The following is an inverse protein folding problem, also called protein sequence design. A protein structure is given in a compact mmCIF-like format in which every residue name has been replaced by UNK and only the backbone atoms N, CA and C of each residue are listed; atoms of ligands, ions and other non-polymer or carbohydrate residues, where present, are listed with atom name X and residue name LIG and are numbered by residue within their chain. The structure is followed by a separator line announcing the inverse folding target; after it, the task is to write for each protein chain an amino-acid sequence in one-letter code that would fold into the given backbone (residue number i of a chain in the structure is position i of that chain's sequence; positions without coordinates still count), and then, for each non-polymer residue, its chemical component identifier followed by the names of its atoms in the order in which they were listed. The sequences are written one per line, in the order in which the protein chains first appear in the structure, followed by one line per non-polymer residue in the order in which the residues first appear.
data_IF_860171591180
#
_entry.id   IF_860171591180
#
_cell.length_a   1.000
_cell.length_b   1.000
_cell.length_c   1.000
_cell.angle_alpha   90.00
_cell.angle_beta   90.00
_cell.angle_gamma   90.00
#
_symmetry.space_group_name_H-M   'P 1'
#
loop_
_entity.id
_entity.type
_entity.pdbx_description
1 polymer ?
#
# COMPACT_ATOMS: atom_id res chain seq x y z
N UNK A 1 -17.80 5.52 -0.51
CA UNK A 1 -17.90 6.95 -0.43
C UNK A 1 -16.81 7.56 0.36
N UNK A 2 -16.49 8.82 0.55
CA UNK A 2 -15.31 9.27 1.12
C UNK A 2 -15.80 9.02 2.90
N UNK A 3 -14.22 8.64 3.65
CA UNK A 3 -14.79 8.06 4.89
C UNK A 3 -14.59 9.57 5.93
N UNK A 4 -14.25 10.77 5.70
CA UNK A 4 -14.54 11.76 6.29
C UNK A 4 -16.07 12.91 6.20
N UNK A 5 -16.82 12.86 4.99
CA UNK A 5 -17.43 13.37 4.53
C UNK A 5 -18.87 13.01 3.83
N UNK A 6 -18.60 11.50 3.99
CA UNK A 6 -19.34 10.81 3.73
C UNK A 6 -20.04 10.98 2.06
N UNK A 7 -19.18 11.79 1.22
CA UNK A 7 -19.59 12.24 -0.14
C UNK A 7 -19.39 10.74 -1.18
N UNK A 8 -20.60 10.94 -2.37
CA UNK A 8 -20.47 9.30 -3.05
C UNK A 8 -19.55 10.15 -4.43
N UNK A 9 -18.59 9.23 -4.50
CA UNK A 9 -17.69 9.35 -5.09
C UNK A 9 -17.86 8.59 -6.44
N UNK A 10 -19.15 7.35 -6.32
CA UNK A 10 -19.76 6.66 -7.85
C UNK A 10 -18.97 5.36 -7.17
N UNK A 11 -19.20 4.19 -8.28
CA UNK A 11 -19.02 3.07 -8.20
C UNK A 11 -17.29 2.90 -8.28
N UNK A 12 -16.97 1.18 -8.14
CA UNK A 12 -15.82 0.94 -8.39
C UNK A 12 -14.92 1.23 -10.04
N UNK A 13 -14.09 1.81 -10.35
CA UNK A 13 -13.39 1.80 -11.41
C UNK A 13 -13.16 0.15 -12.07
N UNK A 14 -13.38 -0.86 -11.52
CA UNK A 14 -12.24 -1.83 -11.70
C UNK A 14 -13.13 -2.29 -13.12
N UNK A 15 -14.32 -2.61 -13.58
CA UNK A 15 -14.40 -3.02 -15.13
C UNK A 15 -13.70 -2.15 -16.17
N UNK A 16 -13.32 -1.04 -15.97
CA UNK A 16 -12.35 -0.08 -16.68
C UNK A 16 -10.64 -0.36 -16.54
N UNK A 17 -10.61 -0.68 -15.23
CA UNK A 17 -9.19 -0.81 -15.21
C UNK A 17 -8.41 -2.67 -15.30
N UNK A 18 -7.85 -2.93 -16.45
CA UNK A 18 -7.45 -4.16 -16.62
C UNK A 18 -6.46 -4.63 -15.47
N UNK A 19 -5.41 -4.06 -15.15
CA UNK A 19 -4.23 -4.62 -14.70
C UNK A 19 -4.00 -3.07 -13.73
N UNK A 20 -4.04 -3.09 -11.99
CA UNK A 20 -3.72 -2.26 -11.13
C UNK A 20 -1.83 -2.86 -10.61
N UNK A 21 -1.37 -2.20 -10.54
CA UNK A 21 0.36 -2.31 -10.35
C UNK A 21 0.21 -1.44 -8.79
N UNK A 22 0.42 -1.88 -7.79
CA UNK A 22 0.90 -1.25 -6.36
C UNK A 22 2.78 -1.32 -6.00
N UNK A 23 3.04 -0.43 -6.50
CA UNK A 23 4.65 0.32 -6.11
C UNK A 23 4.56 0.67 -4.74
N UNK A 24 5.55 0.44 -3.97
CA UNK A 24 5.71 0.33 -2.55
C UNK A 24 4.91 1.23 -2.05
N UNK A 25 3.29 0.64 -2.14
CA UNK A 25 2.07 1.36 -1.56
C UNK A 25 1.41 0.88 -0.13
N UNK A 26 1.36 1.47 0.35
CA UNK A 26 1.07 2.09 2.54
C UNK A 26 -0.52 1.33 2.56
N UNK A 27 -0.78 0.24 2.42
CA UNK A 27 -2.02 -0.23 2.36
C UNK A 27 -2.39 -0.55 3.42
N UNK A 28 -1.47 -1.35 4.57
CA UNK A 28 -1.39 -1.18 5.76
C UNK A 28 -1.25 -0.03 7.02
N UNK A 29 -0.61 1.31 6.11
CA UNK A 29 -0.13 2.30 7.07
C UNK A 29 1.55 2.23 6.46
N UNK A 30 1.55 3.20 7.47
CA UNK A 30 3.50 3.41 7.10
C UNK A 30 3.86 3.44 8.50
N UNK A 31 5.21 2.36 8.16
CA UNK A 31 5.90 2.59 9.54
C UNK A 31 7.51 3.05 9.33
N UNK A 32 7.91 4.28 9.52
CA UNK A 32 9.30 4.95 9.40
C UNK A 32 10.20 4.49 9.69
N UNK A 33 11.32 4.28 9.08
CA UNK A 33 12.61 3.77 9.78
C UNK A 33 13.68 4.75 9.82
N UNK A 34 13.61 5.01 11.30
CA UNK A 34 14.42 6.33 11.57
C UNK A 34 15.74 5.62 12.46
N UNK A 35 16.91 5.52 11.94
CA UNK A 35 18.49 4.79 12.57
C UNK A 35 17.92 3.41 12.57
N UNK A 36 17.23 2.48 11.23
CA UNK A 36 17.44 1.05 11.47
C UNK A 36 15.90 0.49 12.53
N UNK A 37 15.77 1.59 12.97
CA UNK A 37 14.53 1.30 14.21
C UNK A 37 12.93 1.56 13.61
N UNK A 38 12.75 0.10 12.68
CA UNK A 38 10.58 0.57 12.82
C UNK A 38 10.41 1.49 13.97
N UNK A 39 10.07 2.56 14.07
CA UNK A 39 9.30 3.26 14.49
C UNK A 39 7.99 3.46 14.00
N UNK A 40 6.98 3.32 14.37
CA UNK A 40 5.69 3.32 13.92
C UNK A 40 5.14 4.95 13.59
N UNK A 41 5.59 5.15 12.19
CA UNK A 41 5.66 6.64 11.89
C UNK A 41 4.62 8.00 12.76
N UNK A 42 3.11 6.88 12.84
CA UNK A 42 2.16 7.26 13.20
C UNK A 42 2.25 7.15 14.68
N UNK A 43 2.81 6.52 15.48
CA UNK A 43 2.51 6.86 17.23
C UNK A 43 2.13 7.75 17.46
N UNK A 44 2.80 9.31 17.10
CA UNK A 44 2.23 10.62 18.01
C UNK A 44 1.64 11.40 17.19
N UNK A 45 0.94 10.78 16.14
CA UNK A 45 -0.16 11.42 15.03
C UNK A 45 0.13 13.22 14.71
N UNK A 46 1.90 13.15 14.75
CA UNK A 46 1.71 14.80 14.79
C UNK A 46 2.49 15.03 12.87
N UNK A 47 2.64 14.14 12.71
CA UNK A 47 2.51 13.86 11.15
C UNK A 47 1.14 14.48 10.24
N UNK A 48 1.02 14.64 9.02
CA UNK A 48 -0.71 15.06 8.71
C UNK A 48 -0.65 13.66 8.12
N UNK A 49 0.10 12.77 7.51
CA UNK A 49 -0.10 11.86 6.63
C UNK A 49 -0.43 10.65 8.02
N UNK A 50 -0.54 10.76 9.03
CA UNK A 50 -1.30 9.88 10.12
C UNK A 50 -2.34 10.40 10.78
N UNK A 51 -3.26 11.09 9.68
CA UNK A 51 -4.79 11.15 10.35
C UNK A 51 -5.54 9.79 10.41
N UNK A 52 -6.05 9.84 11.52
CA UNK A 52 -6.87 8.60 11.73
C UNK A 52 -8.33 8.69 11.13
N UNK A 53 -8.49 9.42 10.75
CA UNK A 53 -9.63 9.05 9.90
C UNK A 53 -9.36 8.98 7.93
N UNK A 54 -8.59 9.89 7.74
CA UNK A 54 -8.23 10.35 6.26
C UNK A 54 -6.65 9.46 5.70
N UNK A 55 -6.27 9.53 7.15
CA UNK A 55 -4.56 9.32 6.62
C UNK A 55 -4.01 7.41 6.51
N UNK A 56 -3.16 7.38 6.87
CA UNK A 56 -2.05 5.71 7.00
C UNK A 56 -1.75 6.05 7.89
N UNK A 57 -2.68 5.99 9.10
CA UNK A 57 -2.44 5.70 10.81
C UNK A 57 -2.31 4.28 11.22
N UNK A 58 -1.57 4.12 11.41
CA UNK A 58 -1.08 2.37 12.19
C UNK A 58 -0.54 2.39 13.31
N UNK A 59 -0.21 3.48 13.87
CA UNK A 59 0.13 3.75 15.31
C UNK A 59 0.24 2.90 16.26
N UNK A 60 -1.20 2.23 16.32
CA UNK A 60 -1.53 1.68 17.68
C UNK A 60 -2.44 -0.16 17.05
N UNK A 61 -1.43 -0.69 16.55
CA UNK A 61 -2.24 -2.49 15.55
C UNK A 61 -3.01 -2.68 17.13
N UNK A 62 -4.17 -3.16 16.58
CA UNK A 62 -4.95 -3.76 15.27
C UNK A 62 -5.08 -2.38 14.72
N UNK A 63 -5.40 -1.19 15.26
CA UNK A 63 -6.28 -0.24 14.97
C UNK A 63 -5.73 0.47 13.78
N UNK A 64 -6.15 0.65 12.92
CA UNK A 64 -5.77 1.66 11.58
C UNK A 64 -6.66 2.85 11.37
N UNK A 65 -6.44 4.02 10.65
CA UNK A 65 -7.23 4.60 10.05
C UNK A 65 -8.98 4.22 9.65
N UNK A 66 -9.71 4.69 8.93
CA UNK A 66 -11.16 5.03 8.35
C UNK A 66 -11.07 5.02 7.44
N UNK A 67 -9.63 5.41 6.55
CA UNK A 67 -9.55 5.71 4.95
C UNK A 67 -8.77 3.24 5.02
N UNK A 68 -7.86 3.50 5.79
CA UNK A 68 -7.31 1.94 5.79
C UNK A 68 -8.45 1.06 5.70
N UNK A 69 -9.27 0.81 6.92
CA UNK A 69 -9.86 0.11 6.69
C UNK A 69 -11.16 0.21 5.89
N UNK A 70 -11.45 1.06 5.18
CA UNK A 70 -12.30 1.26 4.09
C UNK A 70 -11.60 0.89 2.77
N UNK A 71 -10.74 0.45 2.15
CA UNK A 71 -9.91 0.34 1.45
C UNK A 71 -9.82 -0.78 1.41
N UNK A 72 -9.55 -1.41 2.79
CA UNK A 72 -9.34 -3.28 2.85
C UNK A 72 -10.82 -3.36 3.03
N UNK A 73 -11.66 -3.00 3.26
CA UNK A 73 -13.03 -3.60 3.59
C UNK A 73 -13.69 -4.67 2.10
N UNK A 74 -12.96 -4.28 1.09
CA UNK A 74 -13.29 -4.66 -0.21
C UNK A 74 -12.35 -5.66 -0.83
N UNK A 75 -12.69 -6.59 -1.91
CA UNK A 75 -11.18 -7.42 -2.11
C UNK A 75 -11.35 -6.95 -3.36
N UNK A 76 -10.44 -6.90 -4.50
CA UNK A 76 -10.46 -6.73 -6.17
C UNK A 76 -11.15 -5.79 -6.71
N UNK A 77 -11.40 -4.69 -6.11
CA UNK A 77 -12.69 -3.24 -6.87
C UNK A 77 -11.05 -2.35 -7.49
N UNK A 78 -9.94 -2.51 -7.34
CA UNK A 78 -8.84 -1.64 -7.87
C UNK A 78 -8.63 -2.53 -9.24
N UNK A 79 -8.61 -3.57 -9.78
CA UNK A 79 -8.66 -3.75 -11.22
C UNK A 79 -9.19 -5.59 -11.48
N UNK A 80 -8.80 -6.16 -12.72
CA UNK A 80 -9.26 -7.08 -12.85
C UNK A 80 -7.80 -8.09 -12.66
N UNK A 81 -6.58 -7.70 -12.81
CA UNK A 81 -5.50 -8.15 -12.15
C UNK A 81 -4.46 -7.21 -11.32
N UNK A 82 -4.34 -7.70 -10.02
CA UNK A 82 -4.01 -7.08 -9.10
C UNK A 82 -2.60 -7.35 -8.50
N UNK A 83 -1.78 -6.73 -8.89
CA UNK A 83 -0.33 -7.04 -8.22
C UNK A 83 0.75 -5.71 -7.41
N UNK A 84 1.37 -6.14 -6.65
CA UNK A 84 2.45 -5.37 -5.75
C UNK A 84 3.94 -5.48 -6.11
N UNK A 85 4.90 -4.23 -5.60
CA UNK A 85 6.00 -4.78 -6.23
C UNK A 85 6.22 -3.73 -4.44
N UNK A 86 7.53 -4.37 -4.06
CA UNK A 86 7.70 -3.79 -2.33
C UNK A 86 9.00 -4.10 -2.28
N UNK A 87 9.70 -3.64 -1.35
CA UNK A 87 11.07 -3.77 -0.65
C UNK A 87 10.86 -3.94 0.47
N UNK A 88 11.77 -4.86 1.23
CA UNK A 88 11.98 -5.05 2.76
C UNK A 88 12.96 -4.09 3.37
N UNK A 89 13.42 -3.02 2.58
CA UNK A 89 14.28 -2.14 2.78
C UNK A 89 13.54 -0.69 2.90
N UNK A 90 12.77 -0.40 2.24
CA UNK A 90 11.75 0.64 1.74
C UNK A 90 11.92 1.18 3.55
N UNK A 91 12.52 2.79 3.39
CA UNK A 91 12.65 2.93 4.61
C UNK A 91 11.71 4.27 5.09
N UNK A 92 10.18 4.69 4.04
CA UNK A 92 9.41 5.44 3.88
C UNK A 92 8.01 4.83 4.56
N UNK A 93 8.18 3.94 3.52
CA UNK A 93 6.45 3.33 3.77
C UNK A 93 6.75 1.38 4.42
N UNK A 94 7.78 1.22 4.92
CA UNK A 94 8.16 0.06 5.90
C UNK A 94 8.13 -1.07 4.64
N UNK A 95 8.52 -2.55 5.34
CA UNK A 95 7.77 -3.56 5.00
C UNK A 95 6.64 -4.24 5.60
N UNK A 96 6.85 -4.22 6.94
CA UNK A 96 5.73 -4.69 7.82
C UNK A 96 5.38 -3.68 9.16
N UNK A 97 4.48 -3.51 8.82
CA UNK A 97 3.15 -2.56 9.55
C UNK A 97 2.22 -3.41 9.84
N UNK A 98 1.77 -3.85 11.51
CA UNK A 98 1.15 -4.43 11.88
C UNK A 98 1.19 -5.79 11.55
N UNK A 99 2.06 -6.77 11.42
CA UNK A 99 2.29 -7.74 11.13
C UNK A 99 1.97 -8.35 9.96
N UNK A 100 1.74 -7.23 8.97
CA UNK A 100 1.20 -7.35 7.97
C UNK A 100 2.18 -6.70 7.14
N UNK A 101 2.92 -7.52 5.79
CA UNK A 101 3.34 -6.58 4.74
C UNK A 101 2.39 -5.62 4.48
N UNK A 102 2.71 -4.61 4.29
CA UNK A 102 2.11 -3.39 4.22
C UNK A 102 1.73 -3.16 2.54
N UNK A 103 2.80 -3.33 1.80
CA UNK A 103 1.93 -2.95 0.86
C UNK A 103 1.46 -4.30 -0.31
N UNK A 104 1.03 -5.22 0.82
CA UNK A 104 0.05 -5.99 -0.07
C UNK A 104 -1.25 -5.66 -0.40
N UNK A 105 -2.25 -6.26 -1.35
CA UNK A 105 -3.41 -5.63 -1.48
C UNK A 105 -4.20 -6.82 -1.15
N UNK A 106 -5.23 -7.24 -0.75
CA UNK A 106 -6.37 -8.15 -0.51
C UNK A 106 -6.70 -8.61 -1.88
N UNK A 107 -6.88 -9.97 -2.07
CA UNK A 107 -6.83 -10.34 -3.25
C UNK A 107 -6.03 -10.10 -4.81
N UNK A 108 -5.37 -9.77 -4.13
CA UNK A 108 -3.81 -9.63 -5.37
C UNK A 108 -2.93 -10.94 -5.87
N UNK A 109 -2.54 -10.59 -7.27
CA UNK A 109 -2.81 -12.52 -8.07
C UNK A 109 -1.32 -12.38 -7.89
N UNK A 110 -0.36 -12.18 -7.62
CA UNK A 110 1.02 -11.86 -7.24
C UNK A 110 1.74 -10.67 -6.67
N UNK A 111 3.33 -10.74 -6.21
CA UNK A 111 4.13 -9.20 -5.80
C UNK A 111 5.32 -9.70 -6.28
N UNK A 112 6.24 -9.02 -6.69
CA UNK A 112 7.29 -8.80 -6.42
C UNK A 112 7.75 -8.21 -5.39
N UNK A 113 9.27 -9.02 -4.58
CA UNK A 113 9.61 -8.61 -3.40
C UNK A 113 11.30 -8.53 -3.46
N UNK A 114 11.71 -6.93 -3.68
CA UNK A 114 13.12 -6.90 -3.06
C UNK A 114 13.60 -7.02 -1.91
N UNK A 115 14.55 -7.05 -1.95
CA UNK A 115 15.36 -7.84 -0.58
C UNK A 115 15.93 -6.15 0.12
N UNK A 116 16.67 -5.47 -0.49
CA UNK A 116 17.69 -4.06 -0.61
C UNK A 116 17.20 -2.82 -1.32
N UNK A 117 16.28 -2.40 -2.02
CA UNK A 117 15.95 -1.51 -2.27
C UNK A 117 15.60 -0.48 -1.24
N UNK A 118 15.80 0.85 -1.41
CA UNK A 118 15.29 2.25 -0.60
C UNK A 118 13.58 1.94 -1.47
N UNK A 119 13.14 2.87 -0.69
CA UNK A 119 11.58 3.44 -1.47
C UNK A 119 11.65 3.91 -2.84
N UNK A 120 12.29 5.14 -3.03
CA UNK A 120 12.77 5.49 -4.77
C UNK A 120 12.81 4.48 -5.57
N UNK A 121 14.40 3.98 -4.98
CA UNK A 121 14.50 2.61 -6.00
C UNK A 121 13.53 1.66 -6.37
N UNK A 122 12.61 1.79 -5.64
CA UNK A 122 11.90 0.11 -5.58
C UNK A 122 10.60 0.74 -6.69
N UNK A 123 10.47 1.78 -6.71
CA UNK A 123 9.94 2.67 -8.20
C UNK A 123 10.99 2.32 -9.15
N UNK A 124 11.89 3.24 -9.07
CA UNK A 124 12.50 3.60 -10.53
C UNK A 124 13.26 2.07 -11.17
N UNK A 125 13.39 1.23 -10.17
CA UNK A 125 14.41 0.16 -10.82
C UNK A 125 13.49 -1.12 -11.08
N UNK A 126 12.09 -1.27 -11.21
CA UNK A 126 11.08 -2.08 -11.28
C UNK A 126 9.97 -1.83 -12.79
N UNK A 127 10.26 -0.62 -13.54
CA UNK A 127 10.18 -0.77 -14.72
C UNK A 127 9.41 -1.95 -15.55
N UNK A 128 10.64 -2.59 -15.95
CA UNK A 128 10.67 -4.22 -16.31
C UNK A 128 9.77 -5.18 -15.85
N UNK A 129 9.62 -4.72 -14.56
CA UNK A 129 8.54 -6.17 -13.69
C UNK A 129 7.27 -5.35 -13.74
N UNK A 130 6.75 -4.18 -13.77
CA UNK A 130 5.85 -2.73 -13.78
C UNK A 130 5.05 -3.31 -15.84
N UNK A 131 6.01 -3.68 -16.43
CA UNK A 131 5.36 -3.97 -17.79
C UNK A 131 5.13 -5.02 -18.03
N UNK A 132 5.65 -6.04 -17.38
CA UNK A 132 5.37 -7.02 -17.51
C UNK A 132 4.29 -7.66 -16.75
N UNK A 133 3.97 -7.35 -16.03
CA UNK A 133 2.79 -7.31 -14.98
C UNK A 133 1.31 -6.69 -15.71
N UNK A 134 1.25 -5.45 -16.59
CA UNK A 134 0.61 -4.75 -16.97
C UNK A 134 0.46 -5.74 -18.52
N UNK A 135 1.00 -6.13 -18.83
CA UNK A 135 1.30 -6.49 -20.69
C UNK A 135 0.66 -8.07 -20.55
N UNK A 136 1.26 -8.43 -19.54
CA UNK A 136 1.84 -10.41 -19.72
C UNK A 136 1.01 -10.48 -18.73
N UNK A 137 0.48 -9.93 -17.44
CA UNK A 137 -0.09 -10.77 -15.72
C UNK A 137 0.82 -11.21 -15.31
N UNK A 138 2.05 -11.24 -15.41
CA UNK A 138 2.90 -12.29 -14.52
C UNK A 138 3.87 -11.38 -13.48
N UNK A 139 4.24 -12.24 -12.48
CA UNK A 139 5.07 -11.34 -11.93
C UNK A 139 6.76 -12.22 -12.43
N UNK A 140 7.68 -11.35 -12.65
CA UNK A 140 9.28 -11.21 -13.04
C UNK A 140 10.41 -11.23 -12.36
#
# INVERSE_FOLDING_TARGET
RCVDSGEYLGGPLTKYIDTFVGVAGPNHGISLQVGGVAIPGCVFSVIPVCNQVTGLYSGFCPSESEFLQDINSQVGYEGKHIFTIHSKKDQIVGHIVCNRVTSQIAGQMGEKVFENLNHDDTFHTSHSVQLAMVRDHVVV
#
